data_IF_987759232146
#
_entry.id   IF_987759232146
#
_cell.length_a   1.000
_cell.length_b   1.000
_cell.length_c   1.000
_cell.angle_alpha   90.00
_cell.angle_beta   90.00
_cell.angle_gamma   90.00
#
_symmetry.space_group_name_H-M   'P 1'
#
loop_
_entity.id
_entity.type
_entity.pdbx_description
1 polymer ?
#
# COMPACT_ATOMS: atom_id res chain seq x y z
N UNK A 1 -9.77 8.03 -27.97
CA UNK A 1 -9.57 7.79 -26.69
C UNK A 1 -8.08 8.57 -26.98
N UNK A 2 -7.67 9.87 -26.09
CA UNK A 2 -5.89 9.75 -25.88
C UNK A 2 -5.11 9.10 -25.61
N UNK A 3 -3.87 9.32 -26.13
CA UNK A 3 -2.88 8.60 -26.49
C UNK A 3 -2.24 8.08 -24.79
N UNK A 4 -2.51 8.59 -24.34
CA UNK A 4 -2.20 8.52 -22.58
C UNK A 4 -2.82 7.39 -21.80
N UNK A 5 -4.42 7.37 -22.39
CA UNK A 5 -5.04 6.60 -21.09
C UNK A 5 -4.95 4.76 -22.20
N UNK A 6 -4.37 4.68 -23.64
CA UNK A 6 -4.11 3.13 -23.85
C UNK A 6 -2.90 3.00 -23.41
N UNK A 7 -1.89 3.84 -23.34
CA UNK A 7 -0.42 3.09 -22.57
C UNK A 7 -0.83 2.96 -20.92
N UNK A 8 -1.63 3.41 -20.19
CA UNK A 8 -1.69 3.45 -19.03
C UNK A 8 -2.53 1.94 -19.14
N UNK A 9 -3.94 1.62 -19.70
CA UNK A 9 -4.73 0.36 -19.76
C UNK A 9 -4.00 -0.71 -20.40
N UNK A 10 -3.23 -0.33 -21.22
CA UNK A 10 -2.00 -1.60 -21.75
C UNK A 10 -1.11 -2.07 -20.59
N UNK A 11 -0.47 -1.32 -20.04
CA UNK A 11 0.73 -1.27 -18.89
C UNK A 11 -0.13 -2.00 -17.98
N UNK A 12 -1.36 -1.80 -17.52
CA UNK A 12 -2.21 -2.50 -16.83
C UNK A 12 -2.48 -3.82 -16.77
N UNK A 13 -3.10 -3.89 -17.78
CA UNK A 13 -3.81 -5.62 -18.39
C UNK A 13 -2.21 -6.06 -18.61
N UNK A 14 -1.15 -6.01 -18.82
CA UNK A 14 -0.21 -6.68 -18.71
C UNK A 14 0.40 -7.43 -17.51
N UNK A 15 0.39 -6.18 -16.71
CA UNK A 15 0.64 -5.90 -14.83
C UNK A 15 -0.03 -7.08 -14.20
N UNK A 16 -1.71 -6.67 -14.81
CA UNK A 16 -2.55 -8.01 -13.82
C UNK A 16 -2.26 -9.41 -13.97
N UNK A 17 -2.29 -9.47 -15.74
CA UNK A 17 -1.79 -10.93 -16.35
C UNK A 17 -0.57 -11.19 -15.33
N UNK A 18 0.42 -10.38 -15.20
CA UNK A 18 1.68 -11.12 -14.88
C UNK A 18 1.04 -11.40 -13.59
N UNK A 19 0.91 -10.26 -12.17
CA UNK A 19 0.67 -10.69 -10.86
C UNK A 19 -0.23 -11.03 -10.44
N UNK A 20 -1.33 -11.42 -10.77
CA UNK A 20 -2.62 -11.58 -10.70
C UNK A 20 -3.12 -12.53 -11.71
N UNK A 21 -2.52 -13.27 -12.78
CA UNK A 21 -2.68 -14.21 -13.33
C UNK A 21 -4.32 -13.97 -14.38
N UNK A 22 -4.64 -12.95 -13.69
CA UNK A 22 -5.92 -12.12 -14.70
C UNK A 22 -6.04 -10.94 -15.55
N UNK A 23 -6.74 -10.51 -16.37
CA UNK A 23 -7.16 -9.18 -17.07
C UNK A 23 -7.82 -8.40 -15.93
N UNK A 24 -7.30 -6.89 -16.01
CA UNK A 24 -7.82 -6.34 -14.89
C UNK A 24 -9.59 -6.00 -15.54
N UNK A 25 -10.44 -5.76 -14.85
CA UNK A 25 -11.72 -5.13 -15.21
C UNK A 25 -12.18 -3.81 -15.93
N UNK A 26 -12.98 -3.31 -15.97
CA UNK A 26 -13.38 -2.09 -16.72
C UNK A 26 -13.45 -1.14 -15.39
N UNK A 27 -14.05 -1.71 -14.37
CA UNK A 27 -13.67 -0.44 -13.22
C UNK A 27 -12.97 -0.22 -12.54
N UNK A 28 -11.65 -1.62 -12.72
CA UNK A 28 -10.45 -1.44 -12.14
C UNK A 28 -9.69 0.03 -13.07
N UNK A 29 -9.95 -0.04 -13.94
CA UNK A 29 -9.48 0.48 -15.41
C UNK A 29 -9.50 1.61 -15.06
N UNK A 30 -10.88 2.02 -14.78
CA UNK A 30 -11.44 3.20 -14.59
C UNK A 30 -10.75 4.21 -13.67
N UNK A 31 -10.63 3.15 -12.12
CA UNK A 31 -10.31 3.57 -10.88
C UNK A 31 -8.95 4.14 -11.27
N UNK A 32 -8.22 3.35 -11.39
CA UNK A 32 -6.76 3.40 -11.71
C UNK A 32 -6.51 4.70 -12.42
N UNK A 33 -7.06 4.98 -13.61
CA UNK A 33 -7.23 5.89 -14.97
C UNK A 33 -7.53 7.68 -13.79
N UNK A 34 -8.47 7.04 -13.23
CA UNK A 34 -8.74 8.08 -12.39
C UNK A 34 -7.94 9.04 -11.13
N UNK A 35 -7.27 7.73 -10.53
CA UNK A 35 -6.30 7.54 -9.82
C UNK A 35 -5.04 8.04 -10.15
N UNK A 36 -4.55 7.94 -11.07
CA UNK A 36 -3.55 8.04 -11.97
C UNK A 36 -3.32 9.85 -12.19
N UNK A 37 -4.56 9.94 -12.85
CA UNK A 37 -5.16 11.70 -13.01
C UNK A 37 -5.01 12.58 -11.67
N UNK A 38 -4.94 12.05 -10.47
CA UNK A 38 -5.33 13.16 -9.67
C UNK A 38 -4.01 12.94 -9.19
N UNK A 39 -3.54 11.53 -9.02
CA UNK A 39 -1.88 11.52 -8.40
C UNK A 39 -0.97 12.66 -9.71
N UNK A 40 -1.33 12.63 -10.62
CA UNK A 40 0.24 13.73 -11.46
C UNK A 40 -0.50 14.84 -11.21
N UNK A 41 -1.90 15.86 -11.35
CA UNK A 41 -2.45 16.99 -10.73
C UNK A 41 -1.75 17.31 -9.25
N UNK A 42 -2.35 17.06 -8.33
CA UNK A 42 -1.66 17.16 -6.99
C UNK A 42 -0.23 16.83 -6.68
N UNK A 43 0.22 15.65 -7.55
CA UNK A 43 1.89 15.74 -7.20
C UNK A 43 3.02 17.11 -8.12
N UNK A 44 2.32 17.87 -8.80
CA UNK A 44 2.79 19.28 -9.27
C UNK A 44 2.53 20.21 -8.28
N UNK A 45 1.67 20.44 -7.40
CA UNK A 45 2.10 21.16 -6.28
C UNK A 45 2.28 20.54 -5.28
N UNK A 46 2.39 19.38 -4.49
CA UNK A 46 2.86 18.84 -2.95
C UNK A 46 3.49 18.08 -3.12
N UNK A 47 4.35 17.23 -4.50
CA UNK A 47 5.54 16.50 -4.47
C UNK A 47 4.96 15.33 -3.63
N UNK A 48 3.98 14.72 -4.10
CA UNK A 48 3.65 13.51 -3.28
C UNK A 48 4.41 11.98 -3.22
N UNK A 49 4.99 12.27 -4.57
CA UNK A 49 6.18 11.13 -4.86
C UNK A 49 6.78 11.63 -5.87
N UNK A 50 8.55 10.87 -5.76
CA UNK A 50 9.20 11.39 -6.86
C UNK A 50 8.99 10.87 -8.41
N UNK A 51 8.19 10.14 -8.45
CA UNK A 51 7.95 9.89 -10.03
C UNK A 51 6.68 10.95 -10.73
N UNK A 52 7.45 11.34 -11.74
CA UNK A 52 6.77 12.45 -12.85
C UNK A 52 6.32 11.72 -14.16
N UNK A 53 6.28 11.14 -14.68
CA UNK A 53 5.41 10.28 -15.59
C UNK A 53 4.42 9.42 -15.54
N UNK A 54 3.20 9.19 -16.21
CA UNK A 54 2.02 8.51 -16.14
C UNK A 54 2.97 6.79 -16.02
N UNK A 55 3.54 6.46 -16.91
CA UNK A 55 4.73 5.08 -17.36
C UNK A 55 5.05 4.73 -15.51
N UNK A 56 6.08 5.66 -15.08
CA UNK A 56 6.86 5.62 -14.07
C UNK A 56 5.31 5.42 -12.85
N UNK A 57 4.71 6.09 -12.59
CA UNK A 57 3.41 5.97 -11.75
C UNK A 57 2.73 4.19 -11.48
N UNK A 58 2.34 4.18 -12.73
CA UNK A 58 1.94 3.09 -13.05
C UNK A 58 2.78 1.40 -12.77
N UNK A 59 4.11 1.57 -13.43
CA UNK A 59 4.90 0.60 -13.32
C UNK A 59 5.46 0.61 -11.39
N UNK A 60 6.13 1.73 -11.05
CA UNK A 60 6.69 2.03 -10.02
C UNK A 60 5.71 2.05 -8.74
N UNK A 61 4.39 2.75 -8.33
CA UNK A 61 3.60 2.67 -7.33
C UNK A 61 2.72 1.89 -7.26
N UNK A 62 1.83 1.43 -8.76
CA UNK A 62 0.37 0.96 -9.10
C UNK A 62 0.50 -0.52 -8.74
N UNK A 63 1.54 -0.64 -10.23
CA UNK A 63 1.85 -2.37 -9.93
C UNK A 63 2.71 -2.91 -8.96
N UNK A 64 3.37 -2.43 -8.67
CA UNK A 64 4.63 -2.64 -7.68
C UNK A 64 3.45 -2.83 -6.35
N UNK A 65 2.57 -1.87 -6.08
CA UNK A 65 1.56 -2.17 -4.85
C UNK A 65 0.95 -3.69 -4.70
N UNK A 66 0.64 -3.88 -6.53
CA UNK A 66 -0.07 -5.96 -6.66
C UNK A 66 1.24 -6.48 -5.52
N UNK A 67 2.18 -6.46 -5.66
CA UNK A 67 2.96 -7.51 -5.22
C UNK A 67 2.88 -7.87 -3.56
N UNK A 68 2.57 -6.83 -2.96
CA UNK A 68 1.95 -7.33 -1.83
C UNK A 68 0.75 -8.18 -1.61
N UNK A 69 -0.45 -8.44 -2.22
CA UNK A 69 -0.96 -8.94 -2.67
C UNK A 69 -0.70 -10.73 -2.56
N UNK A 70 0.59 -11.02 -2.44
CA UNK A 70 1.12 -12.21 -2.35
C UNK A 70 0.98 -13.23 -0.66
N UNK A 71 1.28 -11.73 -0.41
CA UNK A 71 1.35 -12.33 1.64
C UNK A 71 -0.38 -11.71 1.98
N UNK A 72 -1.47 -11.57 1.35
CA UNK A 72 -2.81 -11.43 1.62
C UNK A 72 -3.81 -12.35 1.27
N UNK A 73 -4.31 -12.99 1.88
CA UNK A 73 -5.08 -13.91 1.55
C UNK A 73 -6.58 -13.43 2.08
N UNK A 74 -7.64 -14.32 1.43
CA UNK A 74 -8.75 -14.58 2.08
C UNK A 74 -8.75 -15.28 3.00
N UNK A 75 -10.45 -15.15 3.85
CA UNK A 75 -10.60 -13.91 4.25
C UNK A 75 -9.88 -12.45 4.13
N UNK A 76 -10.33 -11.95 3.48
CA UNK A 76 -10.31 -10.14 3.46
C UNK A 76 -10.62 -9.43 4.75
N UNK A 77 -9.43 -9.20 5.51
CA UNK A 77 -9.91 -8.45 6.60
C UNK A 77 -9.46 -7.80 6.82
N UNK A 78 -8.94 -6.55 8.14
CA UNK A 78 -8.71 -5.24 8.11
C UNK A 78 -7.27 -4.79 7.86
N UNK A 79 -7.08 -4.19 6.82
CA UNK A 79 -5.73 -3.74 6.63
C UNK A 79 -5.13 -2.08 7.14
N UNK A 80 -4.01 -2.19 7.45
CA UNK A 80 -3.83 -0.64 7.78
C UNK A 80 -2.48 -0.40 6.77
N UNK A 81 -2.19 0.44 5.91
CA UNK A 81 -1.55 1.05 5.20
C UNK A 81 -0.92 2.14 5.74
N UNK A 82 0.41 1.81 6.66
CA UNK A 82 0.99 2.58 7.62
C UNK A 82 2.09 3.40 6.88
N UNK A 83 1.60 4.79 7.41
CA UNK A 83 2.43 6.06 5.94
C UNK A 83 2.08 6.07 5.14
N UNK A 84 0.64 5.66 4.39
CA UNK A 84 0.50 5.63 3.32
C UNK A 84 0.85 6.88 2.10
N UNK A 85 0.87 7.76 2.73
CA UNK A 85 1.70 9.03 1.36
C UNK A 85 0.42 9.31 0.39
N UNK A 86 1.09 8.44 -0.88
CA UNK A 86 0.35 9.13 -1.78
C UNK A 86 -0.40 7.76 -2.00
N UNK A 87 -1.24 7.55 -1.14
CA UNK A 87 -2.11 5.69 -0.70
C UNK A 87 -1.71 4.68 -1.49
N UNK A 88 0.08 4.63 -1.37
CA UNK A 88 0.47 3.10 -1.85
C UNK A 88 1.32 2.43 -0.47
N UNK A 89 0.94 1.54 -0.72
CA UNK A 89 0.17 0.49 -1.32
C UNK A 89 -1.55 0.46 -1.34
N UNK A 90 -1.55 1.02 0.00
CA UNK A 90 -3.10 0.17 0.21
C UNK A 90 -4.40 1.22 -0.93
N UNK A 91 -4.10 1.69 -1.49
CA UNK A 91 -5.24 2.07 -2.72
C UNK A 91 -5.60 1.70 -3.64
N UNK A 92 -4.21 1.31 -4.52
CA UNK A 92 -4.13 -0.03 -5.11
C UNK A 92 -4.65 -1.51 -4.65
N UNK A 93 -4.21 -1.73 -3.53
CA UNK A 93 -4.77 -2.88 -2.76
C UNK A 93 -6.40 -2.88 -2.61
N UNK A 94 -7.19 -1.87 -2.33
CA UNK A 94 -8.28 -1.51 -1.84
C UNK A 94 -9.13 -1.89 -3.57
N UNK A 95 -8.56 -0.85 -4.67
CA UNK A 95 -9.17 -1.49 -6.01
C UNK A 95 -9.65 -2.26 -6.55
N UNK A 96 -8.23 -3.44 -6.16
CA UNK A 96 -7.77 -4.89 -6.62
C UNK A 96 -9.14 -5.69 -5.54
N UNK A 97 -8.88 -5.81 -4.65
CA UNK A 97 -9.38 -6.29 -3.38
C UNK A 97 -10.54 -5.28 -2.21
N UNK A 98 -12.05 -4.96 -3.24
CA UNK A 98 -13.02 -4.60 -2.99
C UNK A 98 -13.47 -4.79 -1.82
N UNK A 99 -13.52 -5.64 -1.20
CA UNK A 99 -14.22 -6.38 0.14
C UNK A 99 -13.27 -5.81 1.21
N UNK A 100 -12.06 -5.46 1.12
CA UNK A 100 -10.91 -5.14 2.44
C UNK A 100 -11.48 -3.81 2.84
N UNK A 101 -11.13 -4.00 4.25
CA UNK A 101 -11.37 -2.80 4.99
C UNK A 101 -10.12 -1.85 4.93
N UNK A 102 -10.27 -0.70 4.56
CA UNK A 102 -8.58 -0.32 4.78
C UNK A 102 -8.70 1.06 5.36
N UNK A 103 -7.93 0.86 6.33
CA UNK A 103 -7.08 2.66 7.30
C UNK A 103 -5.87 3.07 6.40
N UNK A 104 -5.80 4.20 6.22
CA UNK A 104 -5.02 4.89 5.59
C UNK A 104 -4.28 5.77 6.51
N UNK A 105 -3.10 5.34 6.86
CA UNK A 105 -2.68 6.10 8.48
C UNK A 105 -1.65 6.91 7.50
N UNK A 106 -1.51 8.26 7.53
CA UNK A 106 -0.94 9.15 7.67
C UNK A 106 -0.56 10.52 7.87
N UNK A 107 0.44 10.97 8.72
CA UNK A 107 0.61 12.02 9.46
C UNK A 107 0.69 13.54 8.68
N UNK A 108 0.89 13.64 7.67
CA UNK A 108 1.19 14.87 7.10
C UNK A 108 -0.72 15.31 6.50
N UNK A 109 -1.02 16.45 6.58
CA UNK A 109 -2.18 17.14 6.52
C UNK A 109 -2.81 17.01 5.00
N UNK A 110 -1.01 17.67 4.14
CA UNK A 110 -1.38 17.52 2.39
C UNK A 110 -1.63 16.26 1.88
N UNK A 111 -1.01 15.28 2.41
CA UNK A 111 -1.28 13.97 1.84
C UNK A 111 -2.72 13.71 2.57
N UNK A 112 -2.77 13.60 3.50
CA UNK A 112 -4.02 13.16 4.37
C UNK A 112 -5.55 13.25 3.48
N UNK A 113 -5.11 15.05 3.27
CA UNK A 113 -6.67 15.65 2.33
C UNK A 113 -6.22 15.13 0.85
N UNK A 114 -5.28 14.75 0.06
CA UNK A 114 -4.94 13.70 -1.35
C UNK A 114 -5.69 12.75 -0.57
N UNK A 115 -5.53 11.75 0.35
CA UNK A 115 -5.78 10.49 0.52
C UNK A 115 -7.41 10.62 0.16
N UNK A 116 -7.95 11.86 1.25
CA UNK A 116 -9.69 12.09 1.46
C UNK A 116 -10.28 12.09 0.17
N UNK A 117 -9.44 12.81 -0.78
CA UNK A 117 -9.58 13.15 -2.70
C UNK A 117 -10.08 11.99 -2.87
N UNK A 118 -8.78 11.51 -3.09
CA UNK A 118 -8.98 10.04 -3.92
C UNK A 118 -10.11 8.68 -3.48
N UNK A 119 -10.15 9.00 -2.30
CA UNK A 119 -11.21 7.92 -1.75
C UNK A 119 -12.36 8.35 -2.10
N UNK A 120 -13.20 10.07 -2.13
CA UNK A 120 -14.22 9.95 -2.45
C UNK A 120 -14.30 10.05 -3.99
N UNK A 121 -13.69 10.36 -4.29
CA UNK A 121 -13.40 10.61 -6.24
C UNK A 121 -13.49 8.85 -6.85
N UNK A 122 -12.84 8.22 -5.86
CA UNK A 122 -13.23 6.60 -6.60
C UNK A 122 -14.44 6.02 -6.06
N UNK A 123 -15.34 6.51 -5.02
CA UNK A 123 -15.98 6.19 -4.33
C UNK A 123 -15.56 4.77 -2.87
N UNK A 124 -14.70 4.95 -3.30
CA UNK A 124 -14.12 3.85 -2.06
C UNK A 124 -14.40 2.86 -0.95
N UNK A 125 -15.40 2.62 -1.30
CA UNK A 125 -16.39 2.03 0.30
C UNK A 125 -15.32 1.82 1.14
N UNK A 126 -15.50 1.22 2.53
CA UNK A 126 -14.99 0.56 3.25
C UNK A 126 -13.74 1.32 4.25
N UNK A 127 -12.96 2.46 3.31
CA UNK A 127 -12.30 3.04 3.41
C UNK A 127 -12.12 4.12 4.47
N UNK A 128 -10.93 4.42 5.47
CA UNK A 128 -10.83 5.15 6.58
C UNK A 128 -9.50 6.26 6.22
N UNK A 129 -9.44 7.57 6.23
CA UNK A 129 -8.00 8.51 6.22
C UNK A 129 -7.78 8.92 7.52
N UNK A 130 -7.14 8.47 7.98
CA UNK A 130 -6.41 8.80 9.63
C UNK A 130 -5.07 9.89 9.56
N UNK A 131 -5.37 11.27 9.90
CA UNK A 131 -4.88 12.35 9.84
C UNK A 131 -3.96 12.17 11.21
N UNK A 132 -3.41 11.50 11.67
CA UNK A 132 -2.45 11.39 13.00
C UNK A 132 -1.02 10.64 12.97
N UNK A 133 -0.43 10.42 13.74
CA UNK A 133 0.60 9.55 13.95
C UNK A 133 0.08 9.01 14.62
N UNK A 134 1.22 7.39 14.49
CA UNK A 134 1.11 6.10 14.65
C UNK A 134 0.77 6.02 16.60
N UNK A 135 1.66 6.43 16.91
CA UNK A 135 1.51 6.84 18.42
C UNK A 135 0.52 7.53 19.06
N UNK A 136 -0.07 8.34 18.35
CA UNK A 136 -0.95 9.54 18.39
C UNK A 136 -2.83 8.53 18.67
N UNK A 137 -2.39 7.81 17.54
CA UNK A 137 -3.31 6.93 16.74
C UNK A 137 -3.88 5.98 18.35
N UNK A 138 -2.69 5.47 17.98
CA UNK A 138 -2.54 4.27 19.41
C UNK A 138 -3.34 4.84 21.00
N UNK A 139 -3.16 5.91 21.41
CA UNK A 139 -3.17 6.46 22.37
C UNK A 139 -4.39 7.09 22.54
N UNK A 140 -4.89 7.65 21.54
CA UNK A 140 -6.33 8.03 21.65
C UNK A 140 -7.54 7.09 21.33
N UNK A 141 -7.25 6.42 20.79
CA UNK A 141 -7.79 5.00 20.08
C UNK A 141 -7.54 3.54 20.36
N UNK A 142 -7.19 3.36 21.54
CA UNK A 142 -6.26 1.38 22.00
C UNK A 142 -7.54 0.81 21.65
N UNK A 143 -8.55 0.68 21.23
CA UNK A 143 -9.47 -0.35 20.78
C UNK A 143 -8.93 -0.58 19.06
N UNK A 144 -7.98 -0.24 18.72
CA UNK A 144 -7.16 0.04 17.41
C UNK A 144 -6.22 -1.51 17.65
N UNK A 145 -5.94 -1.37 18.94
CA UNK A 145 -4.51 -2.23 18.82
C UNK A 145 -4.59 -3.71 18.99
N UNK A 146 -4.05 -4.18 18.49
CA UNK A 146 -4.49 -5.75 17.72
C UNK A 146 -5.57 -5.89 16.87
N UNK A 147 -6.13 -5.01 16.19
CA UNK A 147 -7.42 -4.92 15.42
C UNK A 147 -7.39 -4.84 13.44
N UNK A 148 -5.99 -5.13 13.50
CA UNK A 148 -5.82 -5.43 11.94
C UNK A 148 -5.07 -6.53 11.61
N UNK A 149 -6.16 -7.93 10.54
CA UNK A 149 -5.06 -8.58 10.02
C UNK A 149 -3.75 -8.54 9.32
N UNK A 150 -3.70 -7.06 8.17
CA UNK A 150 -2.77 -7.07 7.51
C UNK A 150 -2.20 -5.24 7.89
N UNK A 151 -1.11 -5.22 8.10
CA UNK A 151 -0.46 -3.89 8.09
C UNK A 151 0.98 -3.77 6.75
N UNK A 152 0.45 -3.07 6.40
CA UNK A 152 1.19 -2.77 4.99
C UNK A 152 2.09 -1.01 5.25
N UNK A 153 3.58 -1.43 5.20
CA UNK A 153 4.23 -0.44 5.20
C UNK A 153 5.11 0.14 3.69
N UNK A 154 5.47 0.45 3.25
CA UNK A 154 6.78 1.37 2.00
C UNK A 154 6.65 2.63 2.40
N UNK A 155 8.25 2.64 2.31
CA UNK A 155 9.16 3.91 2.30
C UNK A 155 8.81 4.86 3.98
N UNK A 156 8.03 4.19 4.46
CA UNK A 156 6.99 4.97 5.84
C UNK A 156 7.90 5.46 7.07
N UNK A 157 8.98 5.49 6.64
CA UNK A 157 10.62 5.39 7.61
C UNK A 157 11.49 4.14 8.03
N UNK A 158 12.21 4.59 9.17
CA UNK A 158 13.45 3.63 9.30
C UNK A 158 12.32 2.26 10.12
N UNK A 159 12.71 1.31 9.59
CA UNK A 159 12.33 -0.36 9.77
C UNK A 159 12.75 -0.46 11.53
N UNK A 160 12.79 0.20 12.13
CA UNK A 160 13.52 0.10 13.60
C UNK A 160 12.33 1.33 15.02
N UNK A 161 12.26 2.16 13.67
CA UNK A 161 10.83 2.77 14.51
C UNK A 161 9.31 2.70 13.97
N UNK A 162 9.28 2.13 12.87
CA UNK A 162 7.66 2.08 12.63
C UNK A 162 7.49 0.07 12.74
N UNK A 163 8.39 -0.43 12.99
CA UNK A 163 8.35 -2.00 13.06
C UNK A 163 7.33 -1.99 14.53
N UNK A 164 7.78 -1.68 15.67
CA UNK A 164 7.27 -1.82 16.55
C UNK A 164 5.72 -1.36 16.98
N UNK A 165 5.55 -0.33 15.78
CA UNK A 165 4.31 0.43 16.34
C UNK A 165 3.16 -0.42 15.26
N UNK A 166 3.92 -0.88 13.77
CA UNK A 166 3.18 -1.75 13.00
C UNK A 166 2.61 -3.21 14.13
N UNK A 167 3.40 -3.32 14.34
CA UNK A 167 2.99 -5.06 15.39
C UNK A 167 2.32 -4.26 16.42
N UNK A 168 2.23 -3.13 17.02
CA UNK A 168 1.04 -2.70 18.37
C UNK A 168 -0.49 -2.85 17.43
N UNK A 169 -0.46 -2.88 15.72
CA UNK A 169 -1.69 -3.01 15.24
C UNK A 169 -2.29 -4.01 14.86
N UNK A 170 -1.48 -5.10 14.51
CA UNK A 170 -1.98 -6.61 14.38
C UNK A 170 -2.75 -7.46 15.76
N UNK A 171 -3.29 -7.93 15.02
CA UNK A 171 -4.15 -9.12 15.69
C UNK A 171 -3.06 -10.16 16.21
N UNK A 172 -3.56 -11.16 16.92
CA UNK A 172 -2.64 -12.29 16.93
C UNK A 172 -3.07 -12.80 15.46
N UNK A 173 -2.00 -13.57 15.17
CA UNK A 173 -2.32 -14.43 13.56
C UNK A 173 -2.25 -13.22 12.29
N UNK A 174 -1.75 -12.04 12.90
CA UNK A 174 -1.90 -10.78 11.52
C UNK A 174 -0.36 -10.85 11.14
N UNK A 175 -0.24 -9.80 10.03
CA UNK A 175 0.80 -9.79 8.85
C UNK A 175 1.10 -8.64 9.09
N UNK A 176 2.37 -8.26 9.07
CA UNK A 176 3.11 -6.96 8.29
C UNK A 176 3.89 -7.53 7.62
N UNK A 177 3.74 -6.82 6.49
CA UNK A 177 4.51 -6.61 5.53
C UNK A 177 4.92 -5.50 4.75
N UNK A 178 6.43 -5.43 4.81
CA UNK A 178 7.12 -4.15 4.68
C UNK A 178 8.01 -3.65 3.32
N UNK A 179 7.76 -3.29 2.49
CA UNK A 179 8.79 -2.80 1.54
C UNK A 179 10.03 -2.28 1.67
N UNK A 180 11.15 -3.17 2.16
CA UNK A 180 12.57 -2.64 2.25
C UNK A 180 13.29 -2.33 1.25
N UNK A 181 14.46 -1.78 1.27
CA UNK A 181 15.24 -1.54 0.67
C UNK A 181 15.86 -2.69 0.16
N UNK A 182 16.74 -2.46 -1.30
CA UNK A 182 17.36 -3.69 -1.93
C UNK A 182 18.46 -4.75 -0.95
N UNK A 183 18.99 -3.44 -0.24
CA UNK A 183 20.23 -4.40 1.01
C UNK A 183 19.65 -4.60 2.62
N UNK A 184 19.38 -5.53 2.76
CA UNK A 184 18.88 -5.66 4.17
C UNK A 184 19.75 -5.36 5.48
N UNK A 185 18.83 -4.11 5.65
CA UNK A 185 19.43 -3.36 6.83
C UNK A 185 19.15 -4.38 8.27
N UNK A 186 19.65 -4.34 9.67
CA UNK A 186 19.29 -5.24 10.74
C UNK A 186 17.95 -4.71 10.92
N UNK A 187 16.86 -5.64 11.37
CA UNK A 187 16.10 -5.77 11.73
C UNK A 187 16.47 -5.15 13.88
N UNK A 188 15.61 -4.66 14.55
CA UNK A 188 15.68 -4.12 15.40
C UNK A 188 15.18 -5.85 16.28
N UNK A 189 15.38 -5.97 17.48
CA UNK A 189 15.05 -7.22 18.34
C UNK A 189 13.71 -6.91 18.40
N UNK A 190 12.88 -7.99 17.93
CA UNK A 190 11.57 -8.21 18.14
C UNK A 190 10.90 -8.74 19.55
N UNK A 191 9.79 -8.50 20.01
CA UNK A 191 9.03 -9.28 21.45
C UNK A 191 8.77 -10.29 20.67
N UNK A 192 9.18 -11.30 21.60
CA UNK A 192 8.72 -12.80 21.96
C UNK A 192 7.30 -12.68 21.28
N UNK A 193 6.71 -14.08 20.72
CA UNK A 193 5.96 -14.35 19.27
C UNK A 193 5.69 -13.83 18.28
N UNK A 194 7.11 -13.19 17.84
CA UNK A 194 6.87 -12.47 16.44
C UNK A 194 7.98 -13.04 15.64
N UNK A 195 7.34 -14.04 14.65
CA UNK A 195 8.27 -14.80 13.17
C UNK A 195 8.23 -13.83 12.13
N UNK A 196 9.52 -14.01 11.89
CA UNK A 196 10.03 -12.84 10.23
C UNK A 196 10.94 -13.71 9.25
N UNK A 197 10.40 -13.63 8.04
CA UNK A 197 11.51 -13.08 7.38
C UNK A 197 11.82 -12.44 6.37
N UNK A 198 13.09 -12.24 5.69
CA UNK A 198 12.89 -11.37 4.50
C UNK A 198 13.00 -12.46 3.19
N UNK A 199 12.02 -11.48 2.00
CA UNK A 199 11.44 -12.50 0.94
C UNK A 199 11.66 -11.47 -0.19
N UNK A 200 12.31 -11.76 -1.68
CA UNK A 200 12.63 -11.23 -2.57
C UNK A 200 11.70 -12.02 -3.79
N UNK A 201 11.04 -10.75 -4.34
CA UNK A 201 10.16 -11.00 -5.52
C UNK A 201 10.67 -10.76 -7.17
N UNK A 202 10.91 -11.27 -7.73
CA UNK A 202 11.26 -10.66 -9.20
C UNK A 202 9.89 -11.30 -9.76
N UNK A 203 9.31 -10.25 -10.39
CA UNK A 203 7.75 -10.56 -11.26
C UNK A 203 8.22 -10.53 -12.56
N UNK A 204 7.68 -11.22 -13.28
CA UNK A 204 8.12 -11.03 -15.01
C UNK A 204 8.30 -10.41 -15.15
N UNK A 205 9.21 -9.95 -16.10
CA UNK A 205 9.08 -8.70 -16.83
C UNK A 205 9.66 -7.43 -16.07
N UNK A 206 10.32 -7.81 -14.50
CA UNK A 206 10.39 -6.71 -13.42
C UNK A 206 12.15 -6.71 -13.66
N UNK A 207 12.92 -5.59 -14.17
CA UNK A 207 14.37 -5.62 -14.16
C UNK A 207 15.19 -5.86 -12.83
N UNK A 208 14.35 -5.35 -11.58
CA UNK A 208 14.75 -5.28 -10.34
C UNK A 208 14.02 -6.11 -9.67
N UNK A 209 14.75 -6.78 -8.79
CA UNK A 209 13.65 -7.65 -7.32
C UNK A 209 13.35 -6.74 -6.51
N UNK A 210 12.03 -6.75 -5.95
CA UNK A 210 11.59 -6.25 -4.88
C UNK A 210 11.91 -7.19 -3.53
N UNK A 211 12.19 -6.25 -2.42
CA UNK A 211 12.48 -7.30 -1.21
C UNK A 211 11.47 -6.38 -0.09
N UNK A 212 10.88 -7.53 0.59
CA UNK A 212 9.66 -7.16 1.79
C UNK A 212 10.20 -8.18 2.86
N UNK A 213 10.30 -6.95 3.37
CA UNK A 213 10.14 -8.14 5.12
C UNK A 213 8.63 -8.16 5.67
N UNK A 214 8.66 -10.20 5.80
CA UNK A 214 7.60 -9.89 5.99
C UNK A 214 7.26 -10.60 7.78
N UNK A 215 6.54 -9.85 8.81
CA UNK A 215 6.53 -10.40 10.20
C UNK A 215 4.91 -10.81 10.39
N UNK A 216 4.60 -12.08 11.12
CA UNK A 216 3.85 -12.55 11.62
C UNK A 216 3.91 -12.20 13.22
N UNK A 217 2.34 -12.31 13.77
CA UNK A 217 2.12 -11.97 15.62
C UNK A 217 1.56 -13.62 15.65
N UNK A 218 1.98 -14.12 16.86
CA UNK A 218 1.57 -15.44 17.43
C UNK A 218 0.70 -14.98 18.07
#
# INVERSE_FOLDING_TARGET
>A
MPRRAWELSEALSHGFVRLLQRAPSSHELQAFSRYLSLLVQWNRAHHLTGYRTPAEITEKLFLDSLLFLQWIEPPFGKLLDFGAGAGIPGIPIKIVEPGMQVTLLEARRRRSSFLTTVVRELELEGVQVRCERAEELLASEPSLQSAFDFVVARAAGPLKSILPLALAFLTPGGRFIGSGPPTGKPIPPLPPGIRYHWESIRAPGMVTSRRFLIAEKS
#
